data_IF_145147664146
#
_entry.id   IF_145147664146
#
_cell.length_a   1.000
_cell.length_b   1.000
_cell.length_c   1.000
_cell.angle_alpha   90.00
_cell.angle_beta   90.00
_cell.angle_gamma   90.00
#
_symmetry.space_group_name_H-M   'P 1'
#
loop_
_entity.id
_entity.type
_entity.pdbx_description
1 polymer ?
#
# COMPACT_ATOMS: atom_id res chain seq x y z
N UNK A 1 -13.56 -11.22 5.01
CA UNK A 1 -12.79 -10.15 4.05
C UNK A 1 -13.04 -8.70 4.21
N UNK A 2 -12.20 -8.12 3.98
CA UNK A 2 -12.19 -6.51 3.29
C UNK A 2 -11.86 -6.39 2.60
N UNK A 3 -12.65 -5.85 1.74
CA UNK A 3 -12.11 -4.80 0.11
C UNK A 3 -12.25 -3.55 0.54
N UNK A 4 -11.02 -2.95 0.04
CA UNK A 4 -10.83 -1.53 -0.86
C UNK A 4 -10.55 -1.36 -1.93
N UNK A 5 -12.20 -0.52 -1.75
CA UNK A 5 -12.29 -0.02 -3.52
C UNK A 5 -11.82 1.30 -3.70
N UNK A 6 -10.70 1.50 -5.06
CA UNK A 6 -9.69 2.82 -5.17
C UNK A 6 -10.43 3.14 -5.98
N UNK A 7 -11.54 4.68 -5.66
CA UNK A 7 -12.42 5.17 -6.95
C UNK A 7 -11.61 6.24 -7.21
N UNK A 8 -11.58 6.78 -8.62
CA UNK A 8 -10.51 7.87 -9.29
C UNK A 8 -11.82 8.69 -8.74
N UNK A 9 -11.61 9.69 -7.87
CA UNK A 9 -11.73 10.99 -7.64
C UNK A 9 -11.06 11.45 -8.52
N UNK A 10 -11.61 12.87 -8.64
CA UNK A 10 -11.39 14.02 -9.54
C UNK A 10 -10.23 15.05 -8.75
N UNK A 11 -9.18 14.75 -8.89
CA UNK A 11 -8.26 16.34 -8.81
C UNK A 11 -7.34 16.06 -7.01
N UNK A 12 -7.53 15.33 -6.52
CA UNK A 12 -6.98 15.28 -5.54
C UNK A 12 -7.35 14.13 -4.81
N UNK A 13 -5.72 13.14 -4.47
CA UNK A 13 -5.73 11.79 -4.07
C UNK A 13 -5.95 11.73 -2.34
N UNK A 14 -7.54 12.14 -2.27
CA UNK A 14 -7.46 11.32 -0.78
C UNK A 14 -9.07 10.21 -1.29
N UNK A 15 -8.14 9.20 -0.68
CA UNK A 15 -8.29 7.84 -0.03
C UNK A 15 -9.58 8.51 0.87
N UNK A 16 -10.89 8.52 0.82
CA UNK A 16 -11.54 8.46 1.79
C UNK A 16 -12.01 6.75 2.09
N UNK A 17 -11.76 6.50 3.70
CA UNK A 17 -12.58 5.12 4.10
C UNK A 17 -13.74 5.59 4.71
N UNK A 18 -14.86 5.03 3.91
CA UNK A 18 -16.16 4.90 4.78
C UNK A 18 -16.59 3.83 5.65
N UNK A 19 -16.29 4.04 6.93
CA UNK A 19 -16.67 3.63 7.70
C UNK A 19 -18.52 3.19 7.97
N UNK A 20 -18.86 1.64 7.39
CA UNK A 20 -19.77 1.34 7.66
C UNK A 20 -19.97 0.94 9.07
N UNK A 21 -20.20 1.74 10.26
CA UNK A 21 -20.32 0.88 11.60
C UNK A 21 -22.03 1.72 12.28
N UNK A 22 -22.83 0.62 12.90
CA UNK A 22 -23.67 1.43 13.65
C UNK A 22 -23.00 1.94 14.99
N UNK A 23 -23.13 3.47 15.40
CA UNK A 23 -23.23 4.42 16.46
C UNK A 23 -23.21 3.75 17.81
N UNK A 24 -22.05 2.58 18.03
CA UNK A 24 -21.31 2.55 19.05
C UNK A 24 -19.92 2.65 19.08
N UNK A 25 -19.46 3.48 20.04
CA UNK A 25 -17.85 4.03 20.23
C UNK A 25 -16.80 3.25 20.82
N UNK A 26 -16.80 2.36 19.87
CA UNK A 26 -15.96 1.25 20.52
C UNK A 26 -14.91 1.70 21.27
N UNK A 27 -14.32 1.20 22.80
CA UNK A 27 -12.82 1.60 22.95
C UNK A 27 -11.64 1.40 21.93
N UNK A 28 -10.89 2.70 21.49
CA UNK A 28 -9.61 3.02 20.78
C UNK A 28 -8.85 1.01 21.04
N UNK A 29 -8.97 0.55 19.90
CA UNK A 29 -8.20 -0.49 20.10
C UNK A 29 -6.65 -0.63 20.61
N UNK A 30 -6.02 -1.46 21.29
CA UNK A 30 -4.81 -1.55 21.95
C UNK A 30 -4.40 -1.79 20.50
N UNK A 31 -3.64 -1.46 19.74
CA UNK A 31 -2.96 -2.04 18.77
C UNK A 31 -1.93 -3.53 19.32
N UNK A 32 -1.93 -4.36 18.57
CA UNK A 32 -1.83 -5.50 18.98
C UNK A 32 -0.29 -5.73 18.25
N UNK A 33 -0.76 -5.26 16.35
CA UNK A 33 0.55 -5.65 15.61
C UNK A 33 0.23 -4.41 14.46
N UNK A 34 1.26 -4.20 14.02
CA UNK A 34 1.48 -3.15 12.79
C UNK A 34 1.44 -4.34 11.37
N UNK A 35 1.73 -4.09 10.21
CA UNK A 35 1.87 -4.12 9.27
C UNK A 35 1.97 -3.05 8.43
N UNK A 36 3.36 -2.89 7.63
CA UNK A 36 3.75 -2.09 6.29
C UNK A 36 3.28 -2.87 5.24
N UNK A 37 2.96 -1.65 4.08
CA UNK A 37 2.69 -2.71 2.89
C UNK A 37 3.56 -1.21 2.28
N UNK A 38 4.59 -2.03 1.02
CA UNK A 38 5.11 -1.12 -0.07
C UNK A 38 4.19 -1.12 -0.98
N UNK A 39 3.67 -0.67 -2.30
CA UNK A 39 3.03 -0.88 -3.45
C UNK A 39 3.52 -0.32 -4.64
N UNK A 40 4.87 -1.43 -4.82
CA UNK A 40 5.93 -0.27 -5.99
C UNK A 40 6.11 -1.55 -7.10
N UNK A 41 7.56 -1.11 -7.22
CA UNK A 41 8.40 -1.89 -8.21
C UNK A 41 9.13 -2.72 -7.67
N UNK A 42 9.41 -4.17 -8.42
CA UNK A 42 10.44 -5.02 -8.09
C UNK A 42 11.47 -4.63 -8.86
N UNK A 43 12.08 -3.80 -8.75
CA UNK A 43 13.48 -3.46 -9.70
C UNK A 43 14.03 -4.36 -10.71
N UNK A 44 13.66 -5.79 -10.24
CA UNK A 44 13.84 -6.57 -11.47
C UNK A 44 13.15 -6.80 -12.72
N UNK A 45 12.23 -6.61 -12.69
CA UNK A 45 10.84 -6.55 -13.61
C UNK A 45 11.15 -4.99 -14.34
N UNK A 46 11.00 -4.23 -13.22
CA UNK A 46 10.79 -2.46 -14.16
C UNK A 46 12.14 -1.68 -13.40
N UNK A 47 13.50 -1.77 -14.10
CA UNK A 47 14.37 -0.99 -13.42
C UNK A 47 14.20 0.43 -13.55
N UNK A 48 14.45 1.18 -12.58
CA UNK A 48 14.53 2.71 -12.47
C UNK A 48 13.02 3.54 -11.99
N UNK A 49 12.14 2.28 -11.79
CA UNK A 49 10.72 2.71 -11.48
C UNK A 49 10.59 2.39 -10.07
N UNK A 50 11.92 2.64 -9.19
CA UNK A 50 11.25 1.85 -7.80
C UNK A 50 12.17 0.42 -7.47
N UNK A 51 12.65 0.77 -5.93
CA UNK A 51 13.16 -0.63 -5.32
C UNK A 51 12.04 -0.69 -4.22
N UNK A 52 12.22 -2.46 -4.15
CA UNK A 52 11.50 -3.03 -2.69
C UNK A 52 12.12 -1.99 -1.49
N UNK A 53 11.13 -1.84 -0.57
CA UNK A 53 11.94 -1.28 0.88
C UNK A 53 12.35 -2.57 1.41
N UNK A 54 13.95 -2.29 1.78
CA UNK A 54 14.68 -3.31 2.30
C UNK A 54 14.12 -3.41 3.89
N UNK A 55 14.42 -4.70 4.27
CA UNK A 55 13.96 -5.53 5.50
C UNK A 55 15.43 -5.78 6.24
N UNK A 56 14.90 -5.22 8.09
CA UNK A 56 14.10 -4.18 7.87
C UNK A 56 14.54 -3.38 7.53
N UNK A 57 14.00 -1.94 7.78
CA UNK A 57 14.52 -0.84 7.38
C UNK A 57 15.04 0.09 8.22
N UNK A 58 15.36 1.33 8.02
CA UNK A 58 16.17 2.15 9.16
C UNK A 58 15.32 2.48 10.48
N UNK A 59 14.41 2.44 10.50
CA UNK A 59 13.09 2.29 11.70
C UNK A 59 13.81 1.23 12.93
N UNK A 60 13.93 -0.05 11.62
CA UNK A 60 14.13 -2.04 11.92
C UNK A 60 12.59 -2.46 11.95
N UNK A 61 11.97 -1.48 11.26
CA UNK A 61 10.49 -2.31 10.53
C UNK A 61 10.46 -3.38 9.78
N UNK A 62 10.17 -4.02 9.27
CA UNK A 62 9.67 -4.93 8.65
C UNK A 62 8.35 -5.18 7.23
N UNK A 63 8.51 -4.76 5.97
CA UNK A 63 7.50 -4.66 5.01
C UNK A 63 7.21 -5.46 4.22
N UNK A 64 6.02 -5.20 3.37
CA UNK A 64 5.66 -6.31 2.97
C UNK A 64 5.28 -5.96 1.55
N UNK A 65 6.34 -5.99 0.89
CA UNK A 65 6.67 -5.38 -0.66
C UNK A 65 5.49 -6.27 -1.81
N UNK A 66 4.68 -5.54 -1.89
CA UNK A 66 3.80 -5.69 -3.00
C UNK A 66 3.93 -5.31 -4.01
N UNK A 67 4.64 -5.79 -5.30
CA UNK A 67 5.09 -5.42 -6.46
C UNK A 67 4.69 -6.21 -7.65
N UNK A 68 5.20 -5.74 -8.91
CA UNK A 68 4.72 -5.65 -10.17
C UNK A 68 5.31 -7.37 -10.35
N UNK A 69 4.49 -8.09 -11.21
CA UNK A 69 5.14 -9.37 -11.59
C UNK A 69 5.27 -9.67 -13.06
N UNK A 70 4.81 -9.03 -13.88
CA UNK A 70 4.69 -8.43 -15.51
C UNK A 70 4.93 -7.73 -15.61
N UNK A 71 6.71 -7.08 -16.23
CA UNK A 71 6.76 -5.71 -16.69
C UNK A 71 6.53 -4.85 -15.89
N UNK A 72 5.43 -3.76 -16.46
CA UNK A 72 5.04 -2.38 -15.30
C UNK A 72 3.91 -3.04 -14.87
N UNK A 73 3.03 -4.24 -14.72
CA UNK A 73 2.26 -4.45 -14.10
C UNK A 73 2.33 -5.19 -12.87
N UNK A 74 1.04 -4.76 -12.02
CA UNK A 74 0.74 -5.92 -10.80
C UNK A 74 -0.16 -6.75 -11.14
N UNK A 75 -0.43 -7.57 -11.57
CA UNK A 75 -1.74 -8.06 -12.10
C UNK A 75 -3.04 -8.60 -11.19
N UNK A 76 -3.89 -8.77 -11.39
CA UNK A 76 -5.20 -9.29 -11.36
C UNK A 76 -5.00 -10.56 -11.00
N UNK A 77 -5.59 -11.05 -9.84
CA UNK A 77 -5.73 -12.35 -8.96
C UNK A 77 -4.47 -12.93 -8.29
N UNK A 78 -2.95 -11.96 -8.45
CA UNK A 78 -2.12 -12.07 -7.78
C UNK A 78 -2.18 -12.15 -6.37
N UNK A 79 -2.12 -13.13 -5.50
CA UNK A 79 -2.21 -13.07 -4.02
C UNK A 79 -0.63 -13.10 -3.77
N UNK A 80 -0.64 -12.36 -2.50
CA UNK A 80 0.61 -12.75 -1.36
C UNK A 80 0.07 -12.77 -0.09
N UNK A 81 0.40 -13.95 0.19
CA UNK A 81 -0.06 -15.20 1.59
C UNK A 81 1.21 -14.47 2.24
N UNK A 82 0.43 -15.48 3.57
CA UNK A 82 1.70 -15.18 4.93
C UNK A 82 3.01 -13.59 4.80
N UNK A 83 1.63 -12.64 5.24
CA UNK A 83 2.25 -11.01 5.64
C UNK A 83 3.30 -11.23 6.50
N UNK A 84 4.11 -10.32 6.90
CA UNK A 84 4.68 -9.86 8.03
C UNK A 84 3.92 -9.12 8.58
N UNK A 85 4.14 -8.92 10.07
CA UNK A 85 4.26 -7.95 10.74
C UNK A 85 5.18 -7.01 10.77
N UNK A 86 5.22 -5.67 11.84
CA UNK A 86 6.45 -4.70 11.72
C UNK A 86 7.70 -5.37 12.27
N UNK A 87 7.69 -7.03 12.98
CA UNK A 87 8.35 -7.52 14.24
C UNK A 87 9.21 -8.73 13.08
N UNK A 88 8.75 -8.92 12.04
CA UNK A 88 9.14 -10.01 11.11
C UNK A 88 8.41 -11.59 11.39
N UNK A 89 7.31 -11.20 12.03
CA UNK A 89 6.51 -12.62 12.75
C UNK A 89 5.50 -12.72 11.61
N UNK A 90 5.49 -14.03 10.83
CA UNK A 90 4.76 -14.29 9.49
C UNK A 90 3.06 -14.34 10.25
N UNK A 91 2.08 -13.97 9.78
CA UNK A 91 0.87 -13.60 10.23
C UNK A 91 -0.41 -14.84 9.53
N UNK A 92 -1.45 -15.22 9.83
CA UNK A 92 -2.61 -15.64 8.10
C UNK A 92 -2.88 -14.94 7.32
N UNK A 93 -2.56 -13.33 7.85
CA UNK A 93 -3.49 -12.25 6.23
C UNK A 93 -2.85 -13.03 4.96
N UNK A 94 -3.83 -12.25 4.32
CA UNK A 94 -3.70 -12.32 2.35
C UNK A 94 -4.19 -10.92 1.88
N UNK A 95 -3.01 -10.76 0.93
CA UNK A 95 -4.03 -9.60 -0.02
C UNK A 95 -4.07 -10.42 -0.94
N UNK A 96 -4.99 -10.05 -1.58
CA UNK A 96 -5.09 -10.23 -3.20
C UNK A 96 -5.26 -9.23 -4.22
N UNK A 97 -4.45 -8.65 -5.13
CA UNK A 97 -4.75 -7.91 -5.92
C UNK A 97 -6.30 -8.68 -6.57
N UNK A 98 -7.29 -7.61 -6.72
CA UNK A 98 -8.44 -7.94 -7.67
C UNK A 98 -8.61 -7.32 -8.78
N UNK A 99 -7.84 -6.39 -9.54
CA UNK A 99 -7.83 -5.53 -9.89
C UNK A 99 -5.98 -5.56 -10.67
N UNK A 100 -5.79 -5.29 -12.02
CA UNK A 100 -4.22 -4.88 -12.58
C UNK A 100 -3.89 -3.77 -11.79
N UNK A 101 -2.78 -3.08 -11.16
CA UNK A 101 -2.65 -1.75 -11.04
C UNK A 101 -1.26 -1.75 -12.10
N UNK A 102 -0.90 -0.65 -12.54
CA UNK A 102 0.63 -0.55 -12.92
C UNK A 102 1.72 0.47 -12.18
N UNK A 103 2.70 0.14 -12.21
CA UNK A 103 3.79 0.63 -11.61
C UNK A 103 4.36 2.10 -11.86
N UNK A 104 4.58 3.03 -10.90
CA UNK A 104 5.83 4.19 -11.87
C UNK A 104 6.09 4.38 -10.19
N UNK A 105 7.12 5.54 -10.35
CA UNK A 105 8.21 5.97 -9.60
C UNK A 105 9.79 6.49 -10.01
N UNK A 106 10.26 6.84 -9.00
CA UNK A 106 11.43 7.78 -8.86
C UNK A 106 11.79 8.34 -10.08
N UNK A 107 12.44 7.37 -11.05
CA UNK A 107 12.87 8.11 -12.36
C UNK A 107 12.38 8.58 -13.34
N UNK A 108 10.99 8.34 -13.20
CA UNK A 108 9.99 8.85 -14.53
C UNK A 108 8.47 8.88 -13.62
N UNK A 109 8.32 9.04 -12.60
CA UNK A 109 6.69 9.45 -12.25
C UNK A 109 6.90 10.65 -11.01
N UNK A 110 7.92 10.21 -10.39
CA UNK A 110 8.02 11.30 -9.69
C UNK A 110 7.68 11.03 -8.07
N UNK A 111 7.23 9.77 -7.38
CA UNK A 111 7.53 9.56 -6.23
C UNK A 111 8.33 10.71 -4.97
N UNK A 112 8.15 10.37 -4.11
CA UNK A 112 8.66 11.12 -2.71
C UNK A 112 9.56 10.56 -2.56
N UNK A 113 11.38 10.38 -2.41
CA UNK A 113 12.38 10.22 -2.84
C UNK A 113 12.92 10.77 -1.17
N UNK A 114 11.79 11.71 -0.63
CA UNK A 114 12.44 12.87 0.92
C UNK A 114 11.13 13.11 1.54
N UNK A 115 10.60 11.68 2.57
CA UNK A 115 9.33 11.92 3.04
C UNK A 115 10.02 12.66 4.12
N UNK A 116 8.82 13.62 4.66
CA UNK A 116 9.09 14.14 5.68
C UNK A 116 8.55 13.29 6.63
N UNK A 117 9.12 13.09 8.10
CA UNK A 117 9.22 12.42 8.85
C UNK A 117 8.25 12.56 9.96
N UNK A 118 8.36 13.98 9.95
CA UNK A 118 7.16 14.76 11.09
C UNK A 118 5.97 14.24 10.79
N UNK A 119 5.63 14.64 9.22
CA UNK A 119 4.10 13.87 8.43
C UNK A 119 3.75 12.28 8.48
N UNK A 120 5.06 11.76 8.24
CA UNK A 120 4.87 10.61 7.64
C UNK A 120 5.19 9.61 8.75
N UNK A 121 5.56 9.78 9.98
CA UNK A 121 6.06 9.00 11.10
C UNK A 121 6.73 7.59 10.45
N UNK A 122 6.27 6.31 10.93
CA UNK A 122 7.02 5.07 10.58
C UNK A 122 6.97 4.88 8.97
N UNK A 123 5.89 5.50 8.28
CA UNK A 123 5.32 5.71 6.36
C UNK A 123 6.67 6.69 5.68
N UNK A 124 7.69 7.39 6.87
CA UNK A 124 8.68 8.09 5.90
C UNK A 124 9.88 7.07 5.29
N UNK A 125 10.14 6.20 4.77
CA UNK A 125 10.92 5.61 4.15
C UNK A 125 10.84 5.62 2.74
N UNK A 126 12.24 6.30 2.42
CA UNK A 126 12.62 6.72 0.76
C UNK A 126 11.84 5.68 -0.23
N UNK A 127 11.92 4.49 -0.39
CA UNK A 127 11.97 3.14 -0.72
C UNK A 127 10.42 3.42 -1.20
N UNK A 128 9.66 3.12 -0.11
CA UNK A 128 8.00 3.02 0.14
C UNK A 128 7.55 3.95 -0.50
N UNK A 129 7.83 5.39 -0.25
CA UNK A 129 7.31 6.49 -0.79
C UNK A 129 8.13 6.76 -2.47
N UNK A 130 8.84 6.60 -2.52
CA UNK A 130 9.76 6.81 -4.02
C UNK A 130 8.96 6.05 -4.79
N UNK A 131 8.19 5.17 -4.91
CA UNK A 131 7.41 4.40 -6.29
C UNK A 131 6.03 4.35 -5.72
N UNK A 132 4.80 3.78 -6.54
CA UNK A 132 3.62 3.61 -6.10
C UNK A 132 2.83 2.60 -7.28
N UNK A 133 1.83 2.35 -6.69
CA UNK A 133 0.99 1.72 -7.87
C UNK A 133 -0.68 2.83 -8.10
N UNK A 134 -0.70 2.32 -9.54
CA UNK A 134 -2.15 3.49 -9.83
C UNK A 134 -2.55 2.69 -11.22
N UNK A 135 -4.06 3.35 -11.03
CA UNK A 135 -5.07 2.86 -11.92
C UNK A 135 -4.72 3.98 -12.96
N UNK A 136 -4.84 3.10 -14.19
CA UNK A 136 -5.05 3.88 -15.56
C UNK A 136 -6.31 4.26 -15.76
N UNK A 137 -6.76 5.33 -16.66
CA UNK A 137 -8.09 6.56 -16.52
C UNK A 137 -9.29 4.74 -17.41
N UNK A 138 -8.88 3.84 -17.63
CA UNK A 138 -10.02 2.81 -18.37
C UNK A 138 -9.88 1.53 -17.22
N UNK A 139 -9.30 1.98 -16.58
CA UNK A 139 -9.76 0.71 -15.40
C UNK A 139 -10.47 1.43 -13.98
N UNK A 140 -11.59 1.73 -14.36
CA UNK A 140 -12.69 2.22 -13.11
C UNK A 140 -12.79 0.92 -12.29
N UNK A 141 -13.02 1.72 -10.75
CA UNK A 141 -12.89 0.64 -9.57
C UNK A 141 -11.68 -0.73 -9.33
N UNK A 142 -10.32 -0.18 -9.61
CA UNK A 142 -9.21 -0.70 -8.89
C UNK A 142 -9.56 -1.34 -7.36
N UNK A 143 -9.39 -2.94 -7.29
CA UNK A 143 -9.71 -2.91 -5.52
C UNK A 143 -8.42 -4.10 -5.27
N UNK A 144 -8.21 -4.19 -3.67
CA UNK A 144 -7.62 -5.71 -3.25
C UNK A 144 -7.93 -5.97 -2.47
N UNK A 145 -7.78 -7.27 -1.51
CA UNK A 145 -8.69 -7.71 -0.49
C UNK A 145 -7.77 -8.25 0.13
N UNK A 146 -8.02 -7.73 1.66
CA UNK A 146 -7.39 -8.57 2.35
C UNK A 146 -8.05 -10.00 3.27
N UNK A 147 -7.71 -10.71 3.31
CA UNK A 147 -8.16 -12.24 4.12
C UNK A 147 -8.07 -12.14 5.03
N UNK A 148 -8.54 -13.76 5.86
CA UNK A 148 -8.29 -14.13 6.78
C UNK A 148 -8.07 -13.18 8.09
N UNK A 149 -8.94 -12.09 7.93
CA UNK A 149 -9.14 -11.24 9.10
C UNK A 149 -10.14 -11.27 10.35
N UNK A 150 -9.60 -11.27 11.44
CA UNK A 150 -10.61 -11.74 12.41
C UNK A 150 -11.42 -10.92 12.77
N UNK A 151 -12.99 -11.45 12.53
CA UNK A 151 -14.04 -10.60 12.92
C UNK A 151 -14.15 -9.79 13.79
N UNK A 152 -13.61 -10.06 15.01
CA UNK A 152 -13.97 -10.06 16.06
C UNK A 152 -12.50 -8.79 16.80
N UNK A 153 -11.66 -8.49 15.66
CA UNK A 153 -10.82 -7.58 16.13
C UNK A 153 -11.37 -6.24 15.46
N UNK A 154 -10.46 -5.10 15.83
CA UNK A 154 -10.59 -4.04 14.65
C UNK A 154 -9.51 -3.42 14.59
N UNK A 155 -9.55 -2.67 13.16
CA UNK A 155 -8.31 -2.59 11.63
C UNK A 155 -8.22 -1.10 11.67
N UNK A 156 -7.31 -0.76 11.82
CA UNK A 156 -7.30 0.96 11.28
C UNK A 156 -6.21 0.72 9.68
N UNK A 157 -6.65 1.44 9.00
CA UNK A 157 -5.58 1.84 7.74
C UNK A 157 -5.49 2.79 7.74
N UNK A 158 -4.23 3.18 7.26
CA UNK A 158 -3.06 4.56 6.88
C UNK A 158 -2.64 4.12 5.73
N UNK A 159 -3.13 5.33 4.66
CA UNK A 159 -2.87 4.85 3.53
C UNK A 159 -1.64 6.45 2.87
N UNK A 160 -0.59 6.27 2.61
CA UNK A 160 0.10 7.54 1.83
C UNK A 160 0.12 7.04 -0.11
N UNK A 161 -0.03 8.25 -0.45
CA UNK A 161 0.18 8.29 -2.03
C UNK A 161 0.76 9.71 -2.30
N UNK A 162 1.56 9.89 -3.38
CA UNK A 162 2.26 10.86 -3.73
C UNK A 162 2.71 10.96 -5.27
N UNK A 163 2.40 12.03 -6.26
CA UNK A 163 3.00 12.12 -7.28
C UNK A 163 3.90 13.28 -7.25
N UNK A 164 4.73 13.47 -7.52
CA UNK A 164 5.13 15.14 -7.83
C UNK A 164 4.59 15.79 -9.33
N UNK A 165 4.72 14.87 -10.42
CA UNK A 165 3.64 15.15 -12.14
C UNK A 165 2.81 16.39 -11.20
N UNK A 166 3.26 18.24 -11.95
CA UNK A 166 2.13 18.81 -12.07
C UNK A 166 1.49 18.43 -13.02
N UNK A 167 -0.11 18.38 -11.85
CA UNK A 167 -1.64 18.14 -12.87
C UNK A 167 -1.82 19.34 -13.22
N UNK A 168 -2.21 19.14 -14.27
CA UNK A 168 -2.56 20.73 -14.92
C UNK A 168 -4.01 20.36 -15.15
#
# INVERSE_FOLDING_TARGET
ALTVDLSAGNDKGVVSFKKISDGEVKPEPTVVQTLYFDFGSSSATSPGKGDPTVNPDDNGNYWNNITNNNGNYANAGTVYGSLFNSENTPTAYALTLNSRFTINGASGGGGLLQPDKDLLDDLAVATATGDYFFMEKSEDNSSFTFSNLDKNKGYKFYAFGSRLATQV
#
